data_IF_503459479778
#
_entry.id   IF_503459479778
#
_cell.length_a   1.000
_cell.length_b   1.000
_cell.length_c   1.000
_cell.angle_alpha   90.00
_cell.angle_beta   90.00
_cell.angle_gamma   90.00
#
_symmetry.space_group_name_H-M   'P 1'
#
loop_
_entity.id
_entity.type
_entity.pdbx_description
1 polymer ?
#
# COMPACT_ATOMS: atom_id res chain seq x y z
N UNK A 1 20.24 1.56 -14.18
CA UNK A 1 18.86 1.66 -13.10
C UNK A 1 18.08 2.60 -13.20
N UNK A 2 16.59 2.14 -12.47
CA UNK A 2 15.41 2.87 -13.00
C UNK A 2 15.03 3.92 -11.66
N UNK A 3 16.16 5.27 -11.70
CA UNK A 3 16.49 6.21 -10.81
C UNK A 3 15.56 7.29 -11.09
N UNK A 4 14.95 8.11 -10.26
CA UNK A 4 14.30 8.96 -10.26
C UNK A 4 12.79 9.00 -10.60
N UNK A 5 12.16 7.40 -10.39
CA UNK A 5 11.28 7.60 -10.32
C UNK A 5 10.21 7.13 -8.87
N UNK A 6 9.22 7.12 -8.54
CA UNK A 6 8.18 7.07 -8.26
C UNK A 6 6.98 5.67 -8.21
N UNK A 7 6.96 4.94 -7.26
CA UNK A 7 6.28 4.16 -7.39
C UNK A 7 4.86 4.22 -6.42
N UNK A 8 3.79 4.15 -6.94
CA UNK A 8 2.40 4.00 -5.92
C UNK A 8 2.22 2.59 -6.22
N UNK A 9 2.14 1.40 -4.56
CA UNK A 9 1.29 0.84 -4.70
C UNK A 9 -0.08 0.42 -3.73
N UNK A 10 -0.42 -0.46 -4.25
CA UNK A 10 -1.94 -0.47 -3.18
C UNK A 10 -2.32 -1.53 -2.96
N UNK A 11 -1.89 -2.33 -2.06
CA UNK A 11 -2.05 -3.36 -1.65
C UNK A 11 -3.60 -3.40 -0.91
N UNK A 12 -4.30 -4.80 -1.54
CA UNK A 12 -5.80 -4.92 -1.06
C UNK A 12 -5.54 -6.30 -0.05
N UNK A 13 -6.38 -6.22 0.81
CA UNK A 13 -5.95 -7.21 1.97
C UNK A 13 -7.90 -7.82 2.26
N UNK A 14 -8.03 -8.72 2.92
CA UNK A 14 -9.35 -8.92 3.51
C UNK A 14 -9.05 -8.84 5.10
N UNK A 15 -7.48 -9.00 5.34
CA UNK A 15 -7.25 -8.86 6.85
C UNK A 15 -6.71 -7.15 7.07
N UNK A 16 -6.44 -6.71 8.37
CA UNK A 16 -6.12 -5.41 8.95
C UNK A 16 -4.69 -5.46 9.17
N UNK A 17 -3.63 -5.28 8.43
CA UNK A 17 -2.83 -5.48 8.38
C UNK A 17 -1.92 -3.77 9.32
N UNK A 18 -3.10 -2.70 9.40
CA UNK A 18 -2.66 -1.58 10.32
C UNK A 18 -2.87 -2.15 11.31
N UNK A 19 -3.28 -3.10 11.83
CA UNK A 19 -3.68 -3.37 13.25
C UNK A 19 -2.08 -4.16 13.66
N UNK A 20 -1.54 -3.39 14.78
CA UNK A 20 -0.58 -4.31 15.13
C UNK A 20 -0.36 -5.69 15.58
N UNK A 21 -1.37 -6.57 15.62
CA UNK A 21 -1.43 -7.68 15.85
C UNK A 21 -1.22 -8.41 14.77
N UNK A 22 -1.29 -7.85 13.53
CA UNK A 22 -1.47 -8.71 12.26
C UNK A 22 -0.39 -7.60 11.42
N UNK A 23 0.24 -6.58 11.67
CA UNK A 23 1.15 -6.17 10.97
C UNK A 23 2.31 -6.71 10.51
N UNK A 24 2.63 -7.52 11.18
CA UNK A 24 3.67 -8.98 11.29
C UNK A 24 3.45 -9.60 9.94
N UNK A 25 1.69 -9.83 9.55
CA UNK A 25 1.67 -10.67 8.56
C UNK A 25 1.59 -9.96 7.27
N UNK A 26 2.05 -8.60 6.98
CA UNK A 26 2.19 -8.08 5.72
C UNK A 26 3.55 -8.23 5.49
N UNK A 27 3.58 -9.10 4.69
CA UNK A 27 4.87 -9.59 3.72
C UNK A 27 4.71 -8.77 2.61
N UNK A 28 3.38 -8.21 2.20
CA UNK A 28 3.50 -7.83 0.90
C UNK A 28 4.23 -6.28 0.62
N UNK A 29 3.78 -5.72 1.57
CA UNK A 29 4.67 -4.08 1.57
C UNK A 29 6.39 -3.97 1.71
N UNK A 30 6.37 -4.87 3.10
CA UNK A 30 8.23 -4.94 2.57
C UNK A 30 8.46 -5.96 1.71
N UNK A 31 8.36 -6.65 0.82
CA UNK A 31 8.90 -7.66 -0.15
C UNK A 31 8.75 -6.51 -1.38
N UNK A 32 8.12 -5.23 -1.74
CA UNK A 32 7.50 -4.66 -2.68
C UNK A 32 8.26 -3.64 -2.32
N UNK A 33 8.92 -2.57 -1.46
CA UNK A 33 10.10 -2.05 -0.90
C UNK A 33 11.11 -2.43 -1.43
N UNK A 34 11.52 -3.59 -1.40
CA UNK A 34 12.71 -4.35 -1.22
C UNK A 34 13.19 -4.11 -2.73
N UNK A 35 12.24 -5.40 -3.43
CA UNK A 35 12.11 -5.27 -4.78
C UNK A 35 12.01 -4.10 -5.69
N UNK A 36 11.38 -3.21 -5.40
CA UNK A 36 11.76 -1.97 -5.93
C UNK A 36 13.07 -1.30 -5.89
N UNK A 37 13.55 -1.02 -4.56
CA UNK A 37 15.11 -0.76 -4.39
C UNK A 37 15.89 -1.48 -5.19
N UNK A 38 15.97 -2.71 -5.38
CA UNK A 38 16.88 -3.27 -5.47
C UNK A 38 16.81 -3.56 -7.44
N UNK A 39 16.17 -2.63 -7.74
CA UNK A 39 16.20 -2.20 -9.34
C UNK A 39 15.99 -0.78 -9.53
N UNK A 40 16.19 0.13 -8.38
CA UNK A 40 16.37 1.48 -8.14
C UNK A 40 15.81 2.05 -7.65
N UNK A 41 14.27 2.05 -7.15
CA UNK A 41 13.24 2.80 -7.41
C UNK A 41 13.10 2.63 -5.51
N UNK A 42 13.74 3.86 -5.61
CA UNK A 42 13.19 3.79 -3.80
C UNK A 42 12.25 5.32 -3.66
N UNK A 43 11.73 6.09 -4.10
CA UNK A 43 10.60 6.73 -3.90
C UNK A 43 9.22 5.82 -3.73
N UNK A 44 8.88 5.36 -2.59
CA UNK A 44 7.51 3.93 -2.64
C UNK A 44 6.35 4.30 -1.76
N UNK A 45 5.61 4.79 -2.29
CA UNK A 45 4.28 4.86 -1.49
C UNK A 45 3.48 4.25 -1.27
N UNK A 46 3.14 3.44 0.26
CA UNK A 46 2.35 1.83 0.39
C UNK A 46 1.03 2.97 0.12
N UNK A 47 -0.27 2.25 -0.43
CA UNK A 47 -1.72 2.85 -0.21
C UNK A 47 -2.49 1.55 0.69
N UNK A 48 -2.01 1.21 1.82
CA UNK A 48 -2.95 0.03 2.07
C UNK A 48 -4.28 0.05 2.18
N UNK A 49 -5.11 -0.43 1.27
CA UNK A 49 -6.70 -0.78 1.61
C UNK A 49 -7.28 -2.21 2.04
N UNK A 50 -7.25 -2.24 3.41
CA UNK A 50 -7.16 -3.45 3.98
C UNK A 50 -8.81 -3.40 4.94
N UNK A 51 -9.03 -4.63 4.84
CA UNK A 51 -10.77 -5.06 5.09
C UNK A 51 -11.57 -5.14 5.02
N UNK A 52 -11.19 -5.90 3.04
CA UNK A 52 -12.32 -6.49 2.36
C UNK A 52 -13.42 -7.52 3.07
N UNK A 53 -12.70 -8.29 3.65
CA UNK A 53 -13.83 -9.07 4.33
C UNK A 53 -14.70 -8.59 5.63
N UNK A 54 -14.60 -7.59 5.99
CA UNK A 54 -15.08 -6.79 7.24
C UNK A 54 -16.42 -5.69 6.70
N UNK A 55 -17.55 -5.38 7.69
CA UNK A 55 -18.70 -4.71 6.94
C UNK A 55 -18.27 -3.64 6.14
N UNK A 56 -17.25 -2.98 6.80
CA UNK A 56 -16.37 -1.96 5.88
C UNK A 56 -16.23 -1.66 4.69
N UNK A 57 -16.30 -2.44 4.04
CA UNK A 57 -16.19 -2.75 2.38
C UNK A 57 -15.79 -0.97 1.77
N UNK A 58 -17.27 -0.57 2.23
CA UNK A 58 -17.44 0.83 1.37
C UNK A 58 -16.04 1.47 1.71
N UNK A 59 -16.51 1.88 3.29
CA UNK A 59 -15.13 2.69 4.12
C UNK A 59 -13.53 2.76 3.77
N UNK A 60 -13.39 1.44 3.50
CA UNK A 60 -12.39 1.24 3.12
C UNK A 60 -11.96 1.38 1.27
N UNK A 61 -12.75 1.46 0.61
CA UNK A 61 -12.60 1.65 -0.71
C UNK A 61 -12.94 3.39 -0.95
N UNK A 62 -13.24 4.09 0.00
CA UNK A 62 -13.39 5.21 0.01
C UNK A 62 -12.01 6.23 0.75
N UNK A 63 -11.53 5.47 1.42
CA UNK A 63 -10.44 5.84 2.48
C UNK A 63 -9.33 5.69 1.06
N UNK A 64 -9.15 4.65 0.38
CA UNK A 64 -8.29 4.00 -0.78
C UNK A 64 -8.25 4.97 -1.86
N UNK A 65 -10.10 5.59 -2.23
CA UNK A 65 -10.21 6.29 -3.55
C UNK A 65 -8.74 7.65 -3.00
N UNK A 66 -9.94 8.22 -1.82
CA UNK A 66 -9.18 9.56 -0.88
C UNK A 66 -7.47 9.38 -1.26
N UNK A 67 -6.71 8.30 -0.40
CA UNK A 67 -5.43 8.63 -0.43
C UNK A 67 -4.60 8.42 -1.74
N UNK A 68 -5.51 7.72 -3.02
CA UNK A 68 -5.02 7.84 -4.60
C UNK A 68 -5.10 8.79 -4.53
N UNK A 69 -5.98 9.66 -4.69
CA UNK A 69 -6.29 11.16 -5.18
C UNK A 69 -5.25 11.93 -4.64
N UNK A 70 -4.90 12.11 -3.29
CA UNK A 70 -3.75 12.74 -2.93
C UNK A 70 -2.15 12.38 -3.12
N UNK A 71 -2.00 11.23 -3.11
CA UNK A 71 -0.96 10.99 -4.05
C UNK A 71 -0.83 11.14 -5.42
N UNK A 72 -1.75 11.39 -6.52
CA UNK A 72 -1.80 11.94 -7.78
C UNK A 72 -1.69 13.54 -7.72
N UNK A 73 -2.19 13.98 -6.87
CA UNK A 73 -2.29 15.61 -7.01
C UNK A 73 -1.14 16.14 -6.51
N UNK A 74 0.10 15.57 -6.32
CA UNK A 74 1.70 15.87 -5.83
C UNK A 74 2.37 15.81 -7.58
#
# INVERSE_FOLDING_TARGET
MLTGKKAIVIPTSGSDFNNLAFAAMDFHAPYLRSALAFVGITDVEIISVNGMASPRLEEAIEKGTQAIEASLAV
#
